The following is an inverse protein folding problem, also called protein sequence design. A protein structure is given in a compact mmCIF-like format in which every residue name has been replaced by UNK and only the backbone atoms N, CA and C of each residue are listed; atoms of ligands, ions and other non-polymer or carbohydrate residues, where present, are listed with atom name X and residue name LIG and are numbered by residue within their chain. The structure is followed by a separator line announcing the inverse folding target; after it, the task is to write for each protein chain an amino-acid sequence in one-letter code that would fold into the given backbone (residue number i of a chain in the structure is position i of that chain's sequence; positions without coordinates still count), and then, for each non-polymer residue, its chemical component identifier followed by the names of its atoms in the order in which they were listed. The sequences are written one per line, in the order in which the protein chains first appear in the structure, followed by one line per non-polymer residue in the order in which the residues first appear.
data_IF_994921581764
#
_entry.id   IF_994921581764
#
_cell.length_a   1.000
_cell.length_b   1.000
_cell.length_c   1.000
_cell.angle_alpha   90.00
_cell.angle_beta   90.00
_cell.angle_gamma   90.00
#
_symmetry.space_group_name_H-M   'P 1'
#
loop_
_entity.id
_entity.type
_entity.pdbx_description
1 polymer ?
#
# COMPACT_ATOMS: atom_id res chain seq x y z
N UNK A 1 16.68 1.82 -3.66
CA UNK A 1 15.06 1.01 -2.95
C UNK A 1 14.10 1.46 -4.24
N UNK A 2 13.51 0.71 -4.41
CA UNK A 2 12.56 0.78 -4.60
C UNK A 2 10.81 1.41 -4.45
N UNK A 3 10.37 1.94 -5.16
CA UNK A 3 9.45 2.85 -4.74
C UNK A 3 7.82 2.32 -4.68
N UNK A 4 6.96 2.73 -3.59
CA UNK A 4 5.81 2.06 -3.44
C UNK A 4 5.23 2.45 -4.40
N UNK A 5 4.85 3.06 -5.42
CA UNK A 5 4.29 3.51 -6.55
C UNK A 5 4.59 2.29 -7.92
N UNK A 6 5.78 2.38 -8.06
CA UNK A 6 6.47 0.96 -8.87
C UNK A 6 5.89 -0.04 -8.25
N UNK A 7 5.87 -1.07 -7.28
CA UNK A 7 5.14 -1.62 -6.72
C UNK A 7 3.76 -1.95 -6.96
N UNK A 8 3.04 -0.59 -6.83
CA UNK A 8 1.47 -0.47 -6.95
C UNK A 8 1.15 -0.93 -8.41
N UNK A 9 2.23 -0.67 -9.60
CA UNK A 9 2.25 -0.64 -11.00
C UNK A 9 2.20 -1.85 -11.15
N UNK A 10 3.46 -2.71 -10.43
CA UNK A 10 3.90 -3.85 -10.64
C UNK A 10 2.57 -5.13 -10.47
N UNK A 11 1.87 -4.87 -9.49
CA UNK A 11 1.22 -5.98 -8.82
C UNK A 11 -0.29 -5.43 -9.63
N UNK A 12 -0.43 -4.48 -9.86
CA UNK A 12 -2.17 -4.13 -10.75
C UNK A 12 -1.65 -5.10 -12.17
N UNK A 13 -0.10 -4.99 -12.80
CA UNK A 13 -0.15 -5.63 -14.30
C UNK A 13 -0.31 -7.13 -13.94
N UNK A 14 0.37 -7.57 -12.41
CA UNK A 14 -0.02 -9.01 -11.80
C UNK A 14 -1.10 -9.53 -12.54
N UNK A 15 -1.92 -8.69 -11.28
CA UNK A 15 -3.34 -9.02 -11.24
C UNK A 15 -4.35 -9.28 -12.12
N UNK A 16 -3.80 -8.21 -13.67
CA UNK A 16 -4.32 -8.30 -14.82
C UNK A 16 -4.19 -9.47 -15.62
N UNK A 17 -3.06 -9.98 -14.93
CA UNK A 17 -2.07 -11.29 -15.88
C UNK A 17 -3.03 -12.14 -15.91
N UNK A 18 -3.72 -13.02 -17.04
CA UNK A 18 -3.92 -14.05 -16.76
C UNK A 18 -3.55 -15.59 -16.67
N UNK A 19 -2.34 -15.39 -16.69
CA UNK A 19 -1.27 -16.93 -16.04
C UNK A 19 -0.25 -16.11 -14.99
N UNK A 20 -1.35 -16.17 -13.70
CA UNK A 20 -0.48 -16.39 -12.37
C UNK A 20 -0.88 -17.49 -12.14
N UNK A 21 -0.24 -18.03 -10.99
CA UNK A 21 -0.57 -19.11 -10.44
C UNK A 21 -0.28 -19.04 -8.60
N UNK A 22 -0.66 -19.83 -7.50
CA UNK A 22 -0.10 -19.29 -6.80
C UNK A 22 0.29 -21.14 -6.31
N UNK A 23 1.87 -21.13 -5.69
CA UNK A 23 2.43 -22.23 -5.50
C UNK A 23 3.45 -21.56 -3.88
N UNK A 24 3.22 -22.36 -2.90
CA UNK A 24 3.75 -21.74 -2.02
C UNK A 24 5.35 -21.94 -2.00
N UNK A 25 6.08 -20.69 -2.05
CA UNK A 25 7.27 -20.77 -2.05
C UNK A 25 7.87 -20.12 -3.56
N UNK A 26 7.11 -19.64 -4.09
CA UNK A 26 7.82 -19.44 -5.49
C UNK A 26 7.40 -17.63 -5.51
N UNK A 27 8.37 -17.29 -6.30
CA UNK A 27 8.60 -15.35 -6.44
C UNK A 27 8.54 -15.04 -8.21
N UNK A 28 7.83 -15.88 -8.88
CA UNK A 28 8.16 -15.51 -10.30
C UNK A 28 8.71 -16.78 -11.15
N UNK A 29 8.83 -18.00 -11.00
CA UNK A 29 9.35 -18.70 -11.54
C UNK A 29 7.84 -19.20 -12.57
N UNK A 30 8.20 -19.65 -13.57
CA UNK A 30 7.32 -20.40 -14.81
C UNK A 30 7.00 -21.68 -13.96
N UNK A 31 5.92 -22.14 -14.10
CA UNK A 31 5.06 -23.32 -13.31
C UNK A 31 5.35 -24.78 -14.47
N UNK A 32 6.72 -25.01 -14.10
CA UNK A 32 6.68 -26.50 -14.94
C UNK A 32 6.47 -27.50 -13.86
N UNK A 33 5.99 -28.96 -14.59
CA UNK A 33 6.77 -30.34 -14.23
C UNK A 33 7.49 -30.33 -13.45
N UNK A 34 8.61 -29.82 -13.80
CA UNK A 34 10.05 -30.10 -12.97
C UNK A 34 9.75 -29.25 -11.63
N UNK A 35 9.40 -27.80 -11.84
CA UNK A 35 9.43 -27.17 -10.65
C UNK A 35 8.30 -27.26 -9.51
N UNK A 36 7.06 -27.75 -9.99
CA UNK A 36 6.12 -27.99 -9.41
C UNK A 36 6.84 -29.25 -8.22
N UNK A 37 7.17 -30.37 -8.91
CA UNK A 37 7.53 -31.75 -8.05
C UNK A 37 8.73 -31.18 -7.39
N UNK A 38 9.55 -30.33 -7.61
CA UNK A 38 10.68 -29.91 -6.93
C UNK A 38 9.87 -29.03 -5.52
N UNK A 39 8.73 -28.46 -5.56
CA UNK A 39 8.35 -27.36 -4.31
C UNK A 39 7.13 -28.40 -3.62
N UNK A 40 6.62 -29.65 -3.91
CA UNK A 40 6.25 -30.75 -3.61
C UNK A 40 6.74 -31.40 -2.41
N UNK A 41 8.27 -31.91 -3.06
CA UNK A 41 9.33 -32.38 -2.41
C UNK A 41 9.59 -31.58 -0.93
N UNK A 42 9.69 -29.97 -1.25
CA UNK A 42 9.99 -28.89 -0.19
C UNK A 42 8.68 -28.70 0.55
N UNK A 43 7.83 -28.46 0.09
CA UNK A 43 6.54 -28.33 1.09
C UNK A 43 5.25 -28.65 0.90
N UNK A 44 5.06 -29.60 2.19
CA UNK A 44 4.13 -30.55 2.21
C UNK A 44 2.44 -30.10 1.73
N UNK A 45 2.18 -28.73 1.84
CA UNK A 45 1.21 -27.60 1.43
C UNK A 45 0.78 -28.01 -0.35
N UNK A 46 1.94 -27.96 -0.86
CA UNK A 46 2.03 -27.85 -2.26
C UNK A 46 1.81 -29.67 -2.53
N UNK A 47 2.37 -30.36 -2.10
CA UNK A 47 1.69 -31.90 -1.92
C UNK A 47 0.31 -32.18 -2.22
N UNK A 48 -0.25 -31.58 -0.72
CA UNK A 48 -1.32 -31.52 -0.71
C UNK A 48 -2.71 -31.28 -1.92
N UNK A 49 -1.59 -29.60 -2.16
CA UNK A 49 -2.53 -29.22 -3.28
C UNK A 49 -2.10 -30.02 -4.89
N UNK A 50 -1.15 -30.58 -5.64
CA UNK A 50 -0.48 -31.60 -6.20
C UNK A 50 -1.65 -31.19 -7.35
N UNK A 51 -3.38 -31.82 -7.10
CA UNK A 51 -3.99 -32.25 -8.24
C UNK A 51 -4.58 -30.63 -8.60
N UNK A 52 -4.82 -29.77 -8.51
CA UNK A 52 -5.04 -28.28 -8.30
C UNK A 52 -3.99 -27.88 -9.26
N UNK A 53 -2.57 -28.28 -8.87
CA UNK A 53 -1.54 -27.41 -9.46
C UNK A 53 -0.81 -28.21 -10.67
N UNK A 54 -1.41 -29.17 -10.71
CA UNK A 54 -0.66 -29.55 -11.62
C UNK A 54 -1.39 -29.44 -13.22
N UNK A 55 -2.75 -29.16 -13.17
CA UNK A 55 -3.26 -28.47 -14.15
C UNK A 55 -3.05 -27.45 -14.57
N UNK A 56 -2.18 -26.40 -14.33
CA UNK A 56 -1.11 -25.15 -14.63
C UNK A 56 0.37 -25.60 -15.32
N UNK A 57 0.44 -26.55 -14.86
CA UNK A 57 2.17 -26.88 -15.18
C UNK A 57 2.33 -26.45 -16.91
N UNK A 58 3.65 -26.45 -17.32
CA UNK A 58 3.91 -26.39 -18.72
C UNK A 58 2.87 -25.61 -19.92
N UNK A 59 1.91 -24.74 -19.51
CA UNK A 59 1.41 -23.72 -20.03
C UNK A 59 1.76 -22.23 -19.67
N UNK A 60 2.83 -22.15 -19.26
CA UNK A 60 3.50 -20.78 -19.20
C UNK A 60 2.71 -19.47 -18.04
N UNK A 61 1.90 -20.52 -17.03
CA UNK A 61 1.66 -20.04 -15.86
C UNK A 61 3.13 -19.25 -14.97
N UNK A 62 3.05 -18.11 -14.40
CA UNK A 62 3.87 -17.78 -13.23
C UNK A 62 3.96 -17.93 -11.85
N UNK A 63 4.62 -18.58 -11.44
CA UNK A 63 4.04 -19.01 -9.69
C UNK A 63 4.43 -17.56 -9.08
N UNK A 64 3.72 -17.63 -8.09
CA UNK A 64 4.08 -16.32 -6.96
C UNK A 64 3.28 -17.31 -5.79
N UNK A 65 4.19 -16.98 -4.48
CA UNK A 65 2.87 -17.07 -3.12
C UNK A 65 2.87 -15.27 -2.65
N UNK A 66 2.15 -14.94 -1.81
CA UNK A 66 2.02 -14.27 -1.10
C UNK A 66 3.31 -12.71 -1.39
N UNK A 67 4.37 -13.65 0.17
CA UNK A 67 5.39 -12.23 0.15
C UNK A 67 6.40 -12.63 -1.32
N UNK A 68 5.98 -13.73 -1.85
CA UNK A 68 7.04 -14.25 -3.64
C UNK A 68 6.33 -12.84 -4.64
N UNK A 69 5.18 -12.59 -4.53
CA UNK A 69 5.02 -11.45 -5.47
C UNK A 69 5.91 -10.12 -5.25
N UNK A 70 5.67 -10.13 -3.77
CA UNK A 70 6.38 -8.84 -3.14
C UNK A 70 7.65 -8.84 -3.23
N UNK A 71 8.71 -9.95 -3.41
CA UNK A 71 10.12 -10.41 -3.58
C UNK A 71 10.49 -10.36 -5.52
N UNK A 72 9.37 -10.90 -5.51
CA UNK A 72 9.50 -10.66 -7.55
C UNK A 72 9.93 -9.40 -7.70
N UNK A 73 8.69 -8.51 -7.01
CA UNK A 73 9.11 -7.15 -7.63
C UNK A 73 10.55 -6.24 -7.16
N UNK A 74 10.81 -6.84 -6.08
CA UNK A 74 12.48 -6.24 -5.56
C UNK A 74 13.61 -6.92 -6.29
N UNK A 75 13.17 -8.03 -6.74
CA UNK A 75 14.21 -8.93 -7.82
C UNK A 75 13.88 -8.58 -9.16
N UNK A 76 13.36 -7.44 -9.75
CA UNK A 76 12.86 -7.25 -10.82
C UNK A 76 12.11 -8.11 -11.78
N UNK A 77 11.37 -8.61 -11.28
CA UNK A 77 10.42 -10.27 -11.35
C UNK A 77 11.23 -10.90 -12.39
N UNK A 78 12.40 -11.43 -11.96
CA UNK A 78 13.36 -12.30 -12.24
C UNK A 78 14.04 -13.28 -11.28
N UNK A 79 13.47 -14.89 -11.28
CA UNK A 79 14.23 -15.89 -10.06
C UNK A 79 15.22 -15.73 -9.90
N UNK A 80 16.42 -15.39 -10.93
CA UNK A 80 17.63 -15.55 -10.97
C UNK A 80 17.95 -14.17 -9.96
N UNK A 81 17.71 -13.41 -10.12
CA UNK A 81 17.84 -12.32 -9.49
C UNK A 81 17.50 -12.54 -7.22
N UNK A 82 17.83 -14.10 -7.06
CA UNK A 82 17.34 -14.37 -6.27
C UNK A 82 18.22 -13.65 -4.83
N UNK A 83 17.87 -13.49 -4.13
CA UNK A 83 18.85 -13.19 -2.43
C UNK A 83 18.08 -14.07 -1.30
N UNK A 84 19.42 -14.71 -1.08
CA UNK A 84 18.56 -15.62 -0.02
C UNK A 84 18.86 -14.03 1.58
N UNK A 85 19.69 -13.35 1.64
CA UNK A 85 19.83 -12.41 2.88
C UNK A 85 18.18 -11.46 2.81
N UNK A 86 17.19 -11.59 1.17
CA UNK A 86 16.31 -11.02 1.30
C UNK A 86 15.29 -11.88 1.18
N UNK A 87 15.32 -12.92 1.68
CA UNK A 87 14.02 -14.27 1.32
C UNK A 87 13.00 -14.03 2.70
N UNK A 88 12.18 -13.55 3.04
CA UNK A 88 11.44 -12.89 4.06
C UNK A 88 9.79 -13.65 3.99
N UNK A 89 9.46 -14.44 4.84
CA UNK A 89 8.05 -14.35 4.97
C UNK A 89 7.33 -13.06 5.77
N UNK A 90 5.92 -13.15 5.71
CA UNK A 90 5.05 -11.90 6.25
C UNK A 90 5.47 -11.60 7.32
N UNK A 91 5.56 -12.75 8.28
CA UNK A 91 6.36 -12.11 9.78
C UNK A 91 7.65 -11.50 10.05
N UNK A 92 8.29 -11.62 8.98
CA UNK A 92 9.61 -10.91 9.09
C UNK A 92 9.36 -9.56 8.51
N UNK A 93 8.57 -9.55 7.59
CA UNK A 93 8.33 -8.29 6.63
C UNK A 93 7.67 -7.27 7.71
N UNK A 94 6.72 -7.46 8.26
CA UNK A 94 5.70 -6.76 9.23
C UNK A 94 6.91 -6.74 10.89
N UNK A 95 8.23 -7.50 11.02
CA UNK A 95 8.71 -7.02 11.94
C UNK A 95 9.87 -6.05 11.83
N UNK A 96 10.01 -6.28 10.90
CA UNK A 96 11.47 -4.97 10.16
C UNK A 96 10.72 -3.84 10.16
N UNK A 97 9.12 -3.40 9.95
CA UNK A 97 8.73 -2.27 9.56
C UNK A 97 8.66 -1.69 11.01
N UNK A 98 9.53 -0.34 10.54
CA UNK A 98 9.49 0.92 11.49
C UNK A 98 7.58 1.33 11.52
N UNK A 99 7.06 1.82 10.54
CA UNK A 99 6.05 2.44 10.65
C UNK A 99 4.75 1.30 10.37
N UNK A 100 3.82 1.39 10.98
CA UNK A 100 3.07 0.55 11.24
C UNK A 100 1.78 0.41 11.93
N UNK A 101 0.50 -0.59 11.73
CA UNK A 101 -0.54 0.04 12.69
C UNK A 101 -2.01 -0.76 12.42
N UNK A 102 -2.67 -0.68 13.36
CA UNK A 102 -3.59 -1.57 13.11
C UNK A 102 -4.56 -1.52 11.93
N UNK A 103 -5.33 -1.98 10.69
CA UNK A 103 -5.80 -1.66 9.90
C UNK A 103 -6.76 -0.72 10.13
N UNK A 104 -7.31 -0.99 10.84
CA UNK A 104 -8.35 0.56 11.03
C UNK A 104 -7.95 1.94 11.08
N UNK A 105 -6.64 1.70 10.67
CA UNK A 105 -5.61 3.25 10.65
C UNK A 105 -5.20 3.34 9.55
N UNK A 106 -5.83 2.42 8.49
CA UNK A 106 -4.89 2.06 7.57
C UNK A 106 -4.84 4.03 6.73
N UNK A 107 -3.42 4.62 5.90
CA UNK A 107 -3.72 5.42 5.55
C UNK A 107 -4.22 5.19 4.25
N UNK A 108 -4.80 6.19 3.19
CA UNK A 108 -5.23 6.13 1.99
C UNK A 108 -3.70 6.96 0.68
N UNK A 109 -3.13 5.73 1.11
CA UNK A 109 -1.88 5.74 0.53
C UNK A 109 -1.32 4.16 -0.42
N UNK A 110 -1.37 3.89 -1.14
CA UNK A 110 -1.22 3.13 -1.83
C UNK A 110 0.59 2.26 -2.09
N UNK A 111 0.75 1.04 -1.84
CA UNK A 111 1.64 0.58 -2.16
C UNK A 111 2.15 0.18 -0.80
N UNK A 112 1.34 0.27 0.63
CA UNK A 112 1.31 -0.33 1.77
C UNK A 112 1.18 -1.95 1.84
N UNK A 113 1.91 -2.62 2.90
CA UNK A 113 1.14 -3.81 3.07
C UNK A 113 0.45 -3.93 4.02
N UNK A 114 -0.41 -4.79 3.75
CA UNK A 114 -1.46 -4.90 4.44
C UNK A 114 -1.53 -6.56 5.37
N UNK A 115 -1.52 -7.30 6.46
CA UNK A 115 -1.17 -8.26 6.93
C UNK A 115 -2.13 -8.90 7.88
N UNK A 116 -2.33 -10.12 7.60
CA UNK A 116 -3.25 -11.02 8.50
C UNK A 116 -2.74 -12.20 8.39
N UNK A 117 -3.02 -13.23 9.68
CA UNK A 117 -2.17 -14.50 9.98
C UNK A 117 -1.45 -14.84 8.52
N UNK A 118 -0.51 -15.55 8.51
CA UNK A 118 0.23 -16.34 7.41
C UNK A 118 -0.17 -15.81 6.09
N UNK A 119 -0.50 -14.38 6.00
CA UNK A 119 -0.81 -13.64 4.24
C UNK A 119 -0.51 -12.51 4.43
N UNK A 120 -0.06 -11.54 3.25
CA UNK A 120 0.38 -10.47 2.83
C UNK A 120 -0.21 -9.75 1.58
N UNK A 121 -0.76 -8.71 1.46
CA UNK A 121 -1.14 -8.23 0.23
C UNK A 121 -0.42 -6.58 0.33
N UNK A 122 -0.79 -6.04 -0.70
CA UNK A 122 -0.90 -5.05 -0.95
C UNK A 122 -1.74 -3.81 -1.81
N UNK A 123 -1.97 -2.78 -0.63
CA UNK A 123 -2.73 -1.91 -0.69
C UNK A 123 -2.63 -0.85 -2.07
N UNK A 124 -3.31 -1.19 -2.53
CA UNK A 124 -3.50 -0.21 -4.40
C UNK A 124 -4.79 0.95 -3.72
N UNK A 125 -4.90 1.37 -3.19
CA UNK A 125 -6.04 2.25 -2.70
C UNK A 125 -7.80 2.25 -2.87
N UNK A 126 -8.57 3.35 -2.97
CA UNK A 126 -9.83 2.83 -2.91
C UNK A 126 -10.43 1.32 -2.16
N UNK A 127 -9.73 1.17 -1.27
CA UNK A 127 -10.27 0.01 -0.45
C UNK A 127 -10.04 -1.01 -1.34
N UNK A 128 -9.39 -1.21 -2.02
CA UNK A 128 -8.44 -2.18 -2.80
C UNK A 128 -7.13 -2.81 -2.43
N UNK A 129 -6.84 -4.28 -2.81
CA UNK A 129 -6.03 -4.72 -2.35
C UNK A 129 -5.38 -5.94 -3.78
N UNK A 130 -4.16 -5.97 -3.38
CA UNK A 130 -3.85 -6.88 -5.08
C UNK A 130 -2.93 -8.24 -3.73
N UNK A 131 -3.43 -9.65 -3.35
CA UNK A 131 -2.76 -10.64 -3.17
C UNK A 131 -2.48 -11.78 -3.86
N UNK A 132 -1.65 -12.39 -3.66
CA UNK A 132 -1.70 -13.96 -4.36
C UNK A 132 -2.21 -14.97 -3.77
N UNK A 133 -3.14 -15.32 -3.59
CA UNK A 133 -4.32 -16.29 -2.71
C UNK A 133 -4.64 -17.56 -3.53
N UNK A 134 -4.54 -18.63 -2.46
CA UNK A 134 -5.33 -19.91 -3.80
C UNK A 134 -6.62 -20.27 -3.33
N UNK A 135 -7.21 -19.39 -3.78
CA UNK A 135 -9.10 -18.96 -3.35
C UNK A 135 -9.94 -18.72 -4.32
N UNK A 136 -10.74 -19.74 -4.48
CA UNK A 136 -11.97 -19.68 -5.61
C UNK A 136 -12.78 -18.67 -5.23
N UNK A 137 -13.44 -18.74 -4.01
CA UNK A 137 -14.17 -17.56 -3.38
C UNK A 137 -13.78 -16.02 -3.58
N UNK A 138 -12.43 -15.93 -4.09
CA UNK A 138 -11.80 -14.86 -3.95
C UNK A 138 -11.65 -14.44 -5.51
N UNK A 139 -11.84 -15.41 -6.61
CA UNK A 139 -12.00 -14.89 -7.57
C UNK A 139 -10.72 -15.84 -8.50
N UNK A 140 -9.66 -16.90 -7.60
CA UNK A 140 -9.45 -17.88 -8.02
C UNK A 140 -7.76 -18.15 -7.35
N UNK A 141 -7.08 -18.82 -7.47
CA UNK A 141 -5.53 -19.30 -7.33
C UNK A 141 -4.67 -18.97 -8.18
N UNK A 142 -4.04 -17.48 -7.55
CA UNK A 142 -3.01 -16.23 -8.75
C UNK A 142 -3.55 -15.35 -7.45
N UNK A 143 -2.88 -14.22 -8.38
CA UNK A 143 -2.51 -12.97 -8.30
C UNK A 143 -4.13 -11.70 -8.44
N UNK A 144 -4.33 -11.59 -7.40
CA UNK A 144 -5.97 -10.84 -7.78
C UNK A 144 -6.33 -9.32 -6.93
N UNK A 145 -7.47 -8.88 -7.19
CA UNK A 145 -7.77 -7.46 -6.52
C UNK A 145 -8.53 -8.37 -6.12
N UNK A 146 -8.97 -8.02 -4.60
CA UNK A 146 -9.55 -8.11 -3.32
C UNK A 146 -10.40 -7.10 -2.91
N UNK A 147 -11.05 -6.44 -1.79
CA UNK A 147 -11.82 -5.74 -1.33
C UNK A 147 -11.00 -5.75 0.16
N UNK A 148 -10.22 -4.56 0.63
CA UNK A 148 -9.82 -4.44 2.19
C UNK A 148 -10.73 -4.96 2.92
N UNK A 149 -12.13 -4.32 2.80
CA UNK A 149 -13.33 -4.76 3.66
C UNK A 149 -13.72 -6.29 3.56
N UNK A 150 -13.82 -6.58 4.41
CA UNK A 150 -14.51 -7.95 4.85
C UNK A 150 -13.43 -9.06 4.45
N UNK A 151 -12.23 -9.11 4.32
CA UNK A 151 -11.02 -9.59 3.80
C UNK A 151 -10.69 -10.55 4.96
N UNK A 152 -10.43 -9.42 5.96
CA UNK A 152 -9.92 -10.21 7.71
C UNK A 152 -8.39 -9.68 7.95
N UNK A 153 -7.98 -8.62 7.01
CA UNK A 153 -6.77 -7.88 6.90
C UNK A 153 -6.92 -7.29 8.91
N UNK A 154 -5.83 -7.24 9.32
CA UNK A 154 -5.73 -7.01 10.92
C UNK A 154 -4.88 -5.76 11.18
N UNK A 155 -3.89 -5.81 10.27
CA UNK A 155 -2.51 -5.12 10.73
C UNK A 155 -1.83 -4.06 9.13
N UNK A 156 -1.20 -3.34 9.08
CA UNK A 156 -0.82 -2.21 7.71
C UNK A 156 0.82 -1.95 7.92
N UNK A 157 1.85 -2.03 7.38
CA UNK A 157 2.58 -1.79 7.74
C UNK A 157 3.76 -1.23 6.30
N UNK A 158 4.38 -0.24 6.68
CA UNK A 158 5.77 0.24 5.60
C UNK A 158 6.62 -0.90 5.40
N UNK A 159 6.78 -1.26 4.16
CA UNK A 159 7.99 -2.64 4.45
C UNK A 159 9.38 -1.84 4.02
N UNK A 160 10.23 -2.50 4.79
CA UNK A 160 11.25 -1.48 5.29
C UNK A 160 12.67 -1.04 3.84
N UNK A 161 12.25 -2.27 3.18
CA UNK A 161 12.56 -2.79 1.54
C UNK A 161 12.41 -1.89 0.53
N UNK A 162 10.78 -0.80 0.85
CA UNK A 162 10.18 -0.08 -0.05
C UNK A 162 10.32 1.30 0.40
N UNK A 163 10.41 2.01 -0.52
CA UNK A 163 10.68 3.37 -0.39
C UNK A 163 8.97 3.86 -0.46
N UNK A 164 9.00 4.57 0.40
CA UNK A 164 7.40 5.36 0.48
C UNK A 164 7.84 7.07 0.30
N UNK A 165 6.68 7.33 -0.25
CA UNK A 165 6.57 9.04 -0.91
C UNK A 165 6.04 9.43 0.20
N UNK A 166 6.76 10.35 1.72
CA UNK A 166 5.68 10.53 2.36
C UNK A 166 5.21 12.16 2.01
N UNK A 167 4.29 12.56 1.88
CA UNK A 167 3.60 13.81 1.63
C UNK A 167 4.42 14.76 2.57
N UNK A 168 4.94 15.86 2.05
CA UNK A 168 5.41 17.21 3.08
C UNK A 168 5.20 17.72 2.48
N UNK A 169 4.51 19.43 3.61
CA UNK A 169 4.25 20.47 3.07
C UNK A 169 3.24 20.51 1.88
N UNK A 170 2.63 21.72 1.48
CA UNK A 170 1.60 21.96 0.72
C UNK A 170 1.33 20.63 -0.77
N UNK A 171 -0.04 20.15 -0.65
CA UNK A 171 -0.30 19.24 -1.36
C UNK A 171 -1.37 19.82 -2.12
N UNK A 172 -2.08 19.82 -3.40
CA UNK A 172 -2.85 19.78 -3.99
C UNK A 172 -3.62 18.65 -4.80
N UNK A 173 -4.92 18.16 -4.31
CA UNK A 173 -5.27 16.92 -4.45
C UNK A 173 -6.87 17.04 -5.12
N UNK A 174 -7.18 16.93 -6.11
CA UNK A 174 -8.62 16.96 -6.45
C UNK A 174 -9.16 18.50 -6.43
N UNK A 175 -8.16 19.34 -6.36
CA UNK A 175 -8.70 21.31 -6.38
C UNK A 175 -8.43 21.14 -5.45
N UNK A 176 -8.41 20.47 -4.27
CA UNK A 176 -8.72 20.58 -2.63
C UNK A 176 -7.15 20.87 -1.95
N UNK A 177 -6.38 22.01 -1.11
CA UNK A 177 -5.40 22.15 -0.44
C UNK A 177 -5.12 21.38 0.70
N UNK A 178 -3.90 20.45 0.85
CA UNK A 178 -4.00 20.00 2.46
C UNK A 178 -2.03 20.44 2.68
N UNK A 179 -1.79 19.99 4.19
CA UNK A 179 -0.89 20.73 4.45
C UNK A 179 -0.48 18.76 5.19
N UNK A 180 1.26 18.46 4.84
CA UNK A 180 1.48 17.06 5.50
C UNK A 180 2.12 17.46 6.04
N UNK A 181 2.97 17.03 7.44
CA UNK A 181 4.31 17.00 8.29
C UNK A 181 4.57 15.34 8.77
N UNK A 182 5.85 15.47 8.04
CA UNK A 182 5.97 14.33 8.36
C UNK A 182 5.28 13.08 7.96
N UNK A 183 4.23 12.96 6.73
CA UNK A 183 3.58 12.24 6.38
C UNK A 183 2.17 12.32 6.87
N UNK A 184 1.84 12.90 7.90
CA UNK A 184 0.61 13.12 8.54
C UNK A 184 0.13 14.48 8.13
N UNK A 185 -0.74 14.34 7.87
CA UNK A 185 -2.00 15.58 7.31
C UNK A 185 -2.60 16.10 8.49
N UNK A 186 -2.26 17.34 8.65
CA UNK A 186 -2.73 18.61 9.39
C UNK A 186 -3.90 19.11 9.23
N UNK A 187 -4.18 19.32 10.89
CA UNK A 187 -5.82 19.97 10.89
C UNK A 187 -5.79 20.62 11.81
N UNK A 188 -6.84 21.78 11.78
CA UNK A 188 -7.10 22.80 12.97
C UNK A 188 -6.12 23.89 12.05
N UNK A 189 -5.92 24.71 13.47
CA UNK A 189 -5.36 25.93 12.86
C UNK A 189 -3.88 25.96 13.08
N UNK A 190 -3.24 25.70 11.80
CA UNK A 190 -1.79 25.86 11.70
C UNK A 190 -0.75 27.38 11.23
N UNK A 191 0.19 27.42 11.66
CA UNK A 191 1.44 28.89 11.39
C UNK A 191 1.86 28.21 10.30
N UNK A 192 2.14 28.29 9.34
CA UNK A 192 2.58 27.38 7.97
C UNK A 192 3.29 28.16 7.16
N UNK A 193 4.46 28.00 6.49
CA UNK A 193 4.94 28.89 5.50
C UNK A 193 3.86 29.04 4.44
N UNK A 194 3.66 30.08 3.66
CA UNK A 194 2.34 29.95 2.80
C UNK A 194 2.91 29.25 1.40
N UNK A 195 3.59 28.80 0.88
CA UNK A 195 3.97 28.14 -0.09
C UNK A 195 5.41 27.11 0.18
N UNK A 196 5.88 26.14 -0.29
CA UNK A 196 7.17 24.89 -0.03
C UNK A 196 7.92 26.06 0.20
N UNK A 197 9.29 25.86 0.78
CA UNK A 197 9.86 26.90 0.66
C UNK A 197 9.89 28.40 1.04
N UNK A 198 8.76 28.20 1.26
CA UNK A 198 8.51 30.25 1.41
C UNK A 198 8.83 30.50 3.01
N UNK A 199 10.05 31.68 3.04
CA UNK A 199 10.53 32.41 4.34
C UNK A 199 8.90 33.35 4.81
N UNK A 200 8.27 33.29 3.67
CA UNK A 200 7.05 33.85 4.45
C UNK A 200 6.43 33.23 5.12
N UNK A 201 5.58 33.52 6.24
CA UNK A 201 4.31 32.49 7.07
C UNK A 201 2.73 32.91 6.58
N UNK A 202 1.85 32.36 7.58
CA UNK A 202 0.85 32.84 8.01
C UNK A 202 -0.44 31.30 8.37
N UNK A 203 -1.28 32.23 9.40
CA UNK A 203 -2.54 31.80 10.14
C UNK A 203 -3.20 30.39 8.89
N UNK A 204 -3.09 29.43 9.06
CA UNK A 204 -4.36 28.64 8.43
C UNK A 204 -5.08 27.75 8.93
N UNK A 205 -6.31 27.35 8.28
CA UNK A 205 -7.22 26.73 9.29
C UNK A 205 -7.95 25.35 8.11
N UNK A 206 -7.71 24.24 8.45
CA UNK A 206 -7.80 22.71 8.08
C UNK A 206 -8.85 22.45 8.55
N UNK A 207 -10.06 21.52 8.31
CA UNK A 207 -11.24 21.17 8.90
C UNK A 207 -10.95 20.42 9.18
N UNK A 208 -11.19 19.67 10.29
CA UNK A 208 -11.12 18.70 11.27
C UNK A 208 -11.65 17.49 11.26
N UNK A 209 -12.35 17.06 10.00
CA UNK A 209 -12.96 16.00 9.78
C UNK A 209 -12.00 15.80 8.73
N UNK A 210 -11.79 16.14 7.92
CA UNK A 210 -10.92 15.77 6.06
C UNK A 210 -9.54 16.37 6.04
N UNK A 211 -9.13 17.67 6.87
CA UNK A 211 -7.78 18.04 6.51
C UNK A 211 -7.78 19.26 5.30
N UNK A 212 -9.24 19.33 4.87
CA UNK A 212 -8.97 20.92 3.91
C UNK A 212 -9.21 21.71 4.01
N UNK A 213 -8.35 22.18 3.65
CA UNK A 213 -7.55 24.08 4.06
C UNK A 213 -8.86 24.88 3.31
N UNK A 214 -9.42 25.55 4.44
CA UNK A 214 -10.55 26.24 4.10
C UNK A 214 -10.06 27.69 3.58
N UNK A 215 -10.63 28.05 2.60
CA UNK A 215 -10.29 29.71 2.10
C UNK A 215 -11.49 30.22 1.26
N UNK A 216 -11.92 31.83 1.63
CA UNK A 216 -12.59 32.80 1.21
C UNK A 216 -13.93 32.53 1.70
N UNK A 217 -13.49 32.59 3.22
CA UNK A 217 -14.93 32.49 3.41
C UNK A 217 -14.62 32.75 5.57
N UNK A 218 -15.52 32.82 6.13
CA UNK A 218 -15.45 32.87 7.91
C UNK A 218 -15.71 31.79 7.89
N UNK A 219 -15.00 31.51 9.32
CA UNK A 219 -14.57 29.92 10.15
C UNK A 219 -15.17 30.14 11.37
N UNK A 220 -16.22 29.55 12.14
CA UNK A 220 -16.59 29.96 13.50
C UNK A 220 -16.12 29.14 13.99
N UNK A 221 -14.87 29.05 15.44
CA UNK A 221 -14.38 28.60 16.10
C UNK A 221 -14.75 27.94 17.83
N UNK A 222 -14.06 27.17 18.67
CA UNK A 222 -14.75 26.91 19.65
C UNK A 222 -14.66 27.59 21.15
N UNK A 223 -13.66 29.04 20.67
CA UNK A 223 -13.48 29.87 21.22
C UNK A 223 -14.90 31.11 21.30
N UNK A 224 -15.77 30.10 20.22
CA UNK A 224 -17.11 31.15 19.83
C UNK A 224 -17.08 32.90 19.04
N UNK A 225 -15.67 32.65 18.48
CA UNK A 225 -15.34 33.64 17.25
C UNK A 225 -15.42 32.83 16.10
N UNK A 226 -15.54 33.86 15.30
CA UNK A 226 -15.54 33.84 13.84
C UNK A 226 -14.17 34.69 12.81
N UNK A 227 -13.30 33.89 12.07
CA UNK A 227 -11.91 34.14 11.01
C UNK A 227 -12.50 34.32 9.87
N UNK A 228 -11.84 35.69 9.27
CA UNK A 228 -12.21 35.90 8.23
C UNK A 228 -10.66 35.07 7.59
N UNK A 229 -10.93 34.09 6.03
CA UNK A 229 -9.64 33.39 5.87
C UNK A 229 -9.91 33.45 3.84
N UNK A 230 -8.97 34.39 3.63
CA UNK A 230 -8.52 35.17 2.08
C UNK A 230 -9.06 33.92 1.14
N UNK A 231 -8.70 34.65 -0.28
CA UNK A 231 -8.51 33.76 -0.95
C UNK A 231 -8.05 32.17 -1.34
N UNK A 232 -6.33 32.75 -0.24
CA UNK A 232 -5.20 31.74 -0.40
C UNK A 232 -5.50 31.10 0.39
N UNK A 233 -6.09 31.46 1.88
CA UNK A 233 -6.45 30.59 2.86
C UNK A 233 -6.14 30.63 3.76
N UNK A 234 -5.24 31.98 3.87
CA UNK A 234 -4.67 32.98 5.05
C UNK A 234 -5.39 33.75 5.72
N UNK A 235 -5.01 33.15 7.09
CA UNK A 235 -5.97 34.37 8.00
C UNK A 235 -5.72 35.82 7.51
N UNK A 236 -7.00 37.02 7.52
CA UNK A 236 -6.61 37.97 7.20
C UNK A 236 -6.27 39.50 8.16
N UNK A 237 -6.38 38.40 9.61
CA UNK A 237 -5.67 39.17 10.10
C UNK A 237 -7.50 39.47 11.39
N UNK A 238 -8.58 39.50 10.51
CA UNK A 238 -10.17 39.83 11.47
C UNK A 238 -10.50 38.33 12.09
N UNK A 239 -10.99 39.08 12.99
CA UNK A 239 -12.23 38.09 14.05
C UNK A 239 -13.43 39.49 14.29
N UNK A 240 -14.87 38.30 14.58
CA UNK A 240 -15.53 39.13 15.19
C UNK A 240 -16.66 37.97 15.98
#
# INVERSE_FOLDING_TARGET
MKKSKELVEYVKKKAAEPKTIYVLGSFGQILTTAFLNQKCRQLAWNEQNRNILQQYVDQGYQAFDCCGLIKAFLWDDNPANYKVAEDENEATMLARAKIKGKIASLPERPGILVFMPGHVGVYIGNGEVVECTPSESLGGWGVLTTKLKGRGWTVWAEYARISYDTPSGWQQVDGCWFYFFEGHMIKGWKWLPISNGSDTWGWFYFNPANGIMQANKWVKFTDGKTYELGKNGKWTGNAK
#
